data_IF_964241033147
#
_entry.id   IF_964241033147
#
_cell.length_a   1.000
_cell.length_b   1.000
_cell.length_c   1.000
_cell.angle_alpha   90.00
_cell.angle_beta   90.00
_cell.angle_gamma   90.00
#
_symmetry.space_group_name_H-M   'P 1'
#
loop_
_entity.id
_entity.type
_entity.pdbx_description
1 polymer ?
#
# COMPACT_ATOMS: atom_id res chain seq x y z
N UNK A 1 -38.23 4.65 -44.09
CA UNK A 1 -37.73 5.34 -42.55
C UNK A 1 -36.45 5.09 -41.96
N UNK A 2 -35.37 5.83 -42.17
CA UNK A 2 -33.89 5.50 -42.53
C UNK A 2 -33.43 5.65 -40.57
N UNK A 3 -33.49 4.77 -39.67
CA UNK A 3 -32.70 5.06 -38.57
C UNK A 3 -31.24 5.21 -38.51
N UNK A 4 -31.24 6.41 -38.21
CA UNK A 4 -29.91 6.55 -38.30
C UNK A 4 -29.03 6.51 -37.08
N UNK A 5 -28.44 5.15 -37.36
CA UNK A 5 -27.65 4.93 -36.21
C UNK A 5 -26.34 5.86 -35.69
N UNK A 6 -26.87 6.06 -34.08
CA UNK A 6 -26.09 7.50 -33.54
C UNK A 6 -24.37 6.35 -33.30
N UNK A 7 -23.23 7.01 -33.94
CA UNK A 7 -22.05 6.60 -34.03
C UNK A 7 -22.06 6.43 -33.05
N UNK A 8 -21.77 5.29 -32.15
CA UNK A 8 -21.36 4.99 -31.06
C UNK A 8 -19.77 5.87 -30.91
N UNK A 9 -20.28 6.55 -29.56
CA UNK A 9 -18.83 7.17 -29.10
C UNK A 9 -17.83 6.23 -29.24
N UNK A 10 -16.36 6.52 -29.73
CA UNK A 10 -15.12 5.36 -28.99
C UNK A 10 -15.48 5.49 -27.97
N UNK A 11 -14.89 4.29 -26.81
CA UNK A 11 -15.11 4.17 -25.52
C UNK A 11 -14.00 5.02 -24.78
N UNK A 12 -14.48 6.03 -24.42
CA UNK A 12 -13.41 6.43 -23.14
C UNK A 12 -12.40 5.98 -23.21
N UNK A 13 -11.21 6.66 -23.27
CA UNK A 13 -9.96 5.96 -23.26
C UNK A 13 -9.88 5.68 -21.70
N UNK A 14 -9.75 4.48 -20.97
CA UNK A 14 -9.77 4.49 -19.39
C UNK A 14 -8.37 4.77 -19.07
N UNK A 15 -8.02 6.36 -18.66
CA UNK A 15 -6.99 6.84 -18.45
C UNK A 15 -6.64 6.41 -16.84
N UNK A 16 -5.61 6.01 -16.29
CA UNK A 16 -5.37 5.74 -15.31
C UNK A 16 -4.44 6.55 -14.61
N UNK A 17 -4.51 6.96 -13.55
CA UNK A 17 -3.20 7.83 -12.88
C UNK A 17 -2.85 7.34 -11.62
N UNK A 18 -1.29 8.01 -11.36
CA UNK A 18 -0.56 7.55 -10.35
C UNK A 18 -0.80 8.77 -9.59
N UNK A 19 -0.18 8.62 -8.56
CA UNK A 19 0.11 9.76 -7.24
C UNK A 19 1.60 9.38 -6.64
N UNK A 20 2.01 10.70 -6.32
CA UNK A 20 3.72 10.50 -5.56
C UNK A 20 3.22 9.78 -4.18
N UNK A 21 4.18 9.15 -3.44
CA UNK A 21 4.20 8.05 -2.71
C UNK A 21 5.69 8.45 -1.92
N UNK A 22 5.70 9.80 -1.81
CA UNK A 22 7.42 10.39 -1.22
C UNK A 22 7.13 9.85 -0.10
N UNK A 23 8.46 9.13 0.95
CA UNK A 23 8.29 9.27 2.29
C UNK A 23 8.24 10.55 3.05
N UNK A 24 7.36 10.60 3.82
CA UNK A 24 7.06 11.71 4.80
C UNK A 24 7.64 11.80 6.07
N UNK A 25 7.83 12.62 7.13
CA UNK A 25 7.48 12.50 8.33
C UNK A 25 6.19 12.70 8.53
N UNK A 26 5.95 11.09 8.99
CA UNK A 26 4.85 11.08 9.79
C UNK A 26 4.47 10.81 11.24
N UNK A 27 3.10 10.92 11.73
CA UNK A 27 2.94 10.84 13.43
C UNK A 27 3.37 9.02 13.79
N UNK A 28 4.02 9.16 14.43
CA UNK A 28 4.46 7.62 15.23
C UNK A 28 2.91 7.09 15.53
N UNK A 29 2.73 5.69 15.49
CA UNK A 29 1.98 4.29 16.20
C UNK A 29 2.35 3.36 16.42
N UNK A 30 2.11 2.39 17.21
CA UNK A 30 2.15 1.30 17.42
C UNK A 30 1.00 0.20 16.85
N UNK A 31 1.73 -0.34 15.63
CA UNK A 31 0.90 -1.74 15.28
C UNK A 31 1.08 -2.90 15.84
N UNK A 32 2.11 -3.10 16.55
CA UNK A 32 2.40 -4.71 17.12
C UNK A 32 1.40 -4.88 17.66
N UNK A 33 0.19 -4.04 18.67
CA UNK A 33 -1.09 -5.03 19.07
C UNK A 33 -1.89 -5.63 17.86
N UNK A 34 -2.40 -4.67 16.61
CA UNK A 34 -2.50 -5.29 15.62
C UNK A 34 -1.91 -6.70 14.61
N UNK A 35 -0.98 -6.87 15.27
CA UNK A 35 0.02 -7.81 14.26
C UNK A 35 -0.12 -9.44 15.14
N UNK A 36 0.31 -8.81 16.41
CA UNK A 36 0.16 -10.18 17.69
C UNK A 36 -0.77 -11.23 17.39
N UNK A 37 -0.18 -12.20 17.37
CA UNK A 37 -1.44 -13.32 17.21
C UNK A 37 -0.85 -14.51 16.65
N UNK A 38 0.27 -15.63 17.22
CA UNK A 38 0.33 -17.13 16.49
C UNK A 38 -0.64 -17.59 16.93
N UNK A 39 -1.80 -17.82 16.28
CA UNK A 39 -2.91 -18.53 16.74
C UNK A 39 -4.17 -18.00 17.14
N UNK A 40 -4.22 -16.78 16.82
CA UNK A 40 -5.24 -15.61 17.24
C UNK A 40 -6.63 -15.88 16.15
N UNK A 41 -8.14 -16.43 16.48
CA UNK A 41 -8.98 -16.72 16.02
C UNK A 41 -9.50 -14.94 14.90
N UNK A 42 -9.76 -15.09 13.65
CA UNK A 42 -10.11 -14.36 12.80
C UNK A 42 -10.80 -12.86 13.63
N UNK A 43 -11.21 -13.17 14.44
CA UNK A 43 -12.51 -12.21 15.39
C UNK A 43 -11.67 -11.25 16.04
N UNK A 44 -10.86 -11.47 16.59
CA UNK A 44 -9.62 -10.90 17.71
C UNK A 44 -9.00 -10.46 16.74
N UNK A 45 -8.31 -10.79 15.66
CA UNK A 45 -7.26 -9.75 14.82
C UNK A 45 -8.25 -8.68 14.30
N UNK A 46 -9.68 -8.56 13.92
CA UNK A 46 -10.32 -7.58 13.43
C UNK A 46 -10.85 -6.48 14.32
N UNK A 47 -10.85 -7.20 15.72
CA UNK A 47 -10.73 -6.06 16.26
C UNK A 47 -9.76 -5.40 16.80
N UNK A 48 -8.27 -5.59 16.94
CA UNK A 48 -7.49 -4.81 17.03
C UNK A 48 -7.25 -4.31 16.16
N UNK A 49 -7.64 -4.67 14.75
CA UNK A 49 -7.25 -3.81 13.42
C UNK A 49 -8.17 -2.33 13.61
N UNK A 50 -9.80 -2.66 13.86
CA UNK A 50 -10.39 -1.58 14.26
C UNK A 50 -10.22 -0.42 15.21
N UNK A 51 -9.22 -1.62 16.58
CA UNK A 51 -8.93 -0.53 17.42
C UNK A 51 -7.92 0.55 16.70
N UNK A 52 -7.09 0.11 15.98
CA UNK A 52 -5.75 0.64 15.70
C UNK A 52 -6.52 1.79 14.21
N UNK A 53 -7.01 1.26 13.59
CA UNK A 53 -8.04 2.37 12.70
C UNK A 53 -8.77 3.44 13.31
N UNK A 54 -9.02 3.38 14.64
CA UNK A 54 -9.76 4.16 15.96
C UNK A 54 -8.95 5.43 16.58
N UNK A 55 -7.44 4.50 16.83
CA UNK A 55 -6.58 5.31 17.28
C UNK A 55 -5.61 6.30 16.19
N UNK A 56 -5.59 5.63 14.60
CA UNK A 56 -4.77 6.29 13.73
C UNK A 56 -5.76 7.84 13.41
N UNK A 57 -7.25 6.96 13.30
CA UNK A 57 -8.40 8.15 12.88
C UNK A 57 -8.27 9.25 13.89
N UNK A 58 -7.71 9.21 15.30
CA UNK A 58 -7.26 10.31 16.40
C UNK A 58 -6.41 10.99 16.07
N UNK A 59 -5.29 10.53 15.81
CA UNK A 59 -3.68 11.27 15.63
C UNK A 59 -3.60 11.61 14.60
N UNK A 60 -4.15 11.54 13.37
CA UNK A 60 -4.50 12.10 11.90
C UNK A 60 -5.65 12.95 11.48
N UNK A 61 -6.37 13.23 12.81
CA UNK A 61 -7.70 13.94 12.32
C UNK A 61 -7.65 15.60 12.09
N UNK A 62 -6.78 16.12 13.16
CA UNK A 62 -6.13 17.82 12.42
C UNK A 62 -5.84 17.81 11.00
N UNK A 63 -4.59 16.85 10.15
CA UNK A 63 -3.48 17.12 9.38
C UNK A 63 -4.90 17.07 8.08
N UNK A 64 -5.71 15.52 8.81
CA UNK A 64 -7.03 15.22 7.20
C UNK A 64 -8.14 16.52 7.44
N UNK A 65 -8.30 17.49 8.41
CA UNK A 65 -9.03 18.30 8.27
C UNK A 65 -8.33 19.70 7.16
N UNK A 66 -6.85 19.58 7.52
CA UNK A 66 -5.92 21.01 7.03
C UNK A 66 -5.40 20.42 5.49
N UNK A 67 -5.31 19.45 4.80
CA UNK A 67 -4.65 18.95 4.24
C UNK A 67 -5.84 19.09 2.60
N UNK A 68 -5.35 19.69 1.99
CA UNK A 68 -6.46 19.97 0.70
C UNK A 68 -6.50 18.96 0.06
N UNK A 69 -7.96 18.82 -0.86
CA UNK A 69 -8.18 17.60 -1.68
C UNK A 69 -7.28 17.79 -3.09
N UNK A 70 -6.99 16.73 -3.25
CA UNK A 70 -7.71 15.46 -3.73
C UNK A 70 -6.54 14.86 -2.59
N UNK A 71 -7.07 14.10 -1.63
CA UNK A 71 -5.95 13.58 -0.68
C UNK A 71 -5.55 12.44 -0.85
N UNK A 72 -4.31 12.11 -0.14
CA UNK A 72 -3.15 10.86 -0.04
C UNK A 72 -3.49 10.32 1.31
N UNK A 73 -2.82 9.06 1.90
CA UNK A 73 -2.92 8.75 3.01
C UNK A 73 -1.39 7.85 2.33
N UNK A 74 -0.44 8.06 3.21
CA UNK A 74 0.65 7.16 4.14
C UNK A 74 0.83 6.60 4.65
N UNK A 75 0.92 5.41 5.17
CA UNK A 75 1.13 4.49 6.28
C UNK A 75 2.96 3.61 6.07
N UNK A 76 3.38 3.96 6.44
CA UNK A 76 4.63 3.04 7.14
C UNK A 76 5.06 2.04 7.89
N UNK A 77 5.13 0.77 8.29
CA UNK A 77 5.00 -0.35 9.48
C UNK A 77 6.05 -0.61 9.55
N UNK A 78 6.71 0.06 10.46
CA UNK A 78 7.74 -0.87 11.13
C UNK A 78 7.64 -1.96 11.99
N UNK A 79 8.27 -3.44 11.35
CA UNK A 79 7.71 -4.15 12.09
C UNK A 79 9.50 -5.09 12.86
N UNK A 80 9.26 -5.70 13.65
CA UNK A 80 10.28 -5.89 15.10
C UNK A 80 11.15 -6.87 14.11
N UNK A 81 12.90 -7.37 13.98
CA UNK A 81 13.51 -7.94 13.08
C UNK A 81 13.65 -9.26 13.07
N UNK A 82 13.07 -9.75 14.05
CA UNK A 82 12.34 -11.18 14.02
C UNK A 82 11.19 -11.44 13.51
N UNK A 83 9.93 -10.73 13.12
CA UNK A 83 9.01 -10.54 12.24
C UNK A 83 9.20 -10.87 10.91
N UNK A 84 8.97 -12.19 10.34
CA UNK A 84 9.42 -12.45 8.34
C UNK A 84 8.17 -11.51 7.79
N UNK A 85 8.81 -10.94 6.67
CA UNK A 85 8.97 -9.09 6.01
C UNK A 85 7.45 -10.21 5.39
N UNK A 86 8.62 -10.74 4.11
CA UNK A 86 7.72 -11.67 3.54
C UNK A 86 6.94 -13.08 3.27
N UNK A 87 6.61 -13.15 4.44
CA UNK A 87 5.46 -14.51 4.93
C UNK A 87 3.94 -13.48 5.46
N UNK A 88 3.83 -12.52 5.96
CA UNK A 88 2.71 -12.19 6.19
C UNK A 88 2.32 -10.91 6.49
N UNK A 89 1.39 -10.25 7.14
CA UNK A 89 1.41 -8.81 7.15
C UNK A 89 0.67 -8.29 5.45
N UNK A 90 -0.43 -8.53 5.07
CA UNK A 90 -0.41 -8.16 3.88
C UNK A 90 -0.80 -6.83 3.70
N UNK A 91 -0.38 -6.03 3.26
CA UNK A 91 -0.47 -4.56 3.46
C UNK A 91 -2.08 -4.32 2.97
N UNK A 92 -2.49 -5.00 1.99
CA UNK A 92 -3.95 -4.53 1.76
C UNK A 92 -4.85 -4.36 3.00
N UNK A 93 -4.67 -5.61 4.53
CA UNK A 93 -5.58 -5.89 4.68
C UNK A 93 -5.25 -5.10 6.18
N UNK A 94 -4.34 -4.49 5.99
CA UNK A 94 -3.55 -3.44 7.03
C UNK A 94 -4.44 -1.71 6.91
N UNK A 95 -4.25 -1.76 5.21
CA UNK A 95 -5.16 -0.97 4.73
C UNK A 95 -6.54 -0.17 4.62
N UNK A 96 -6.84 -1.14 4.20
CA UNK A 96 -8.39 -1.50 4.59
C UNK A 96 -9.37 -0.92 5.76
N UNK A 97 -9.09 -1.29 6.43
CA UNK A 97 -9.77 -1.15 8.21
C UNK A 97 -9.48 0.89 8.06
N UNK A 98 -7.82 0.92 7.81
CA UNK A 98 -7.54 2.84 7.98
C UNK A 98 -8.74 3.57 7.13
N UNK A 99 -8.64 2.91 5.67
CA UNK A 99 -9.28 4.33 4.88
C UNK A 99 -10.69 4.02 4.67
N UNK A 100 -11.20 2.83 5.13
CA UNK A 100 -12.47 2.64 5.82
C UNK A 100 -13.02 3.64 7.22
N UNK A 101 -12.28 3.42 7.69
CA UNK A 101 -12.76 4.52 9.13
C UNK A 101 -12.47 5.93 9.20
N UNK A 102 -11.36 6.14 8.28
CA UNK A 102 -11.09 7.69 8.07
C UNK A 102 -12.20 7.94 6.92
N UNK A 103 -12.16 7.34 6.20
CA UNK A 103 -12.96 8.28 4.82
C UNK A 103 -14.75 8.27 5.57
N UNK A 104 -15.07 7.01 6.48
CA UNK A 104 -16.24 7.25 6.70
C UNK A 104 -16.57 8.61 7.84
N UNK A 105 -15.56 8.52 8.73
CA UNK A 105 -15.83 9.21 10.05
C UNK A 105 -15.86 11.17 9.14
N UNK A 106 -14.84 10.97 7.87
CA UNK A 106 -14.98 12.42 7.68
C UNK A 106 -15.39 13.17 6.62
N UNK A 107 -15.93 11.73 5.39
CA UNK A 107 -16.50 11.83 4.43
C UNK A 107 -16.00 12.07 3.36
N UNK A 108 -14.67 12.48 3.56
CA UNK A 108 -13.87 12.59 2.21
C UNK A 108 -12.94 11.35 1.49
N UNK A 109 -12.42 11.65 0.92
CA UNK A 109 -12.40 10.21 -0.30
C UNK A 109 -10.55 10.53 -0.57
N UNK A 110 -10.56 9.07 -0.04
CA UNK A 110 -8.50 8.91 -0.62
C UNK A 110 -8.74 8.74 -1.83
N UNK A 111 -8.20 9.20 -3.02
CA UNK A 111 -7.24 9.10 -4.18
C UNK A 111 -6.20 8.17 -4.21
N UNK A 112 -5.59 8.21 -3.03
CA UNK A 112 -4.13 7.31 -3.31
C UNK A 112 -3.64 7.23 -1.62
N UNK A 113 -3.70 5.72 -1.71
CA UNK A 113 -2.92 5.32 -0.74
C UNK A 113 -1.73 4.17 -1.07
N UNK A 114 -0.78 4.58 0.03
CA UNK A 114 0.37 3.96 -0.08
C UNK A 114 0.86 3.12 1.56
N UNK A 115 0.99 2.20 1.57
CA UNK A 115 1.36 0.94 2.74
C UNK A 115 2.96 1.07 2.45
N UNK A 116 3.48 0.77 3.09
CA UNK A 116 4.94 0.23 3.06
C UNK A 116 5.18 -0.59 4.30
N UNK A 117 5.70 -2.02 4.61
CA UNK A 117 6.37 -2.67 5.49
C UNK A 117 8.00 -2.68 5.35
N UNK A 118 8.95 -2.77 6.30
CA UNK A 118 9.81 -2.81 7.22
C UNK A 118 10.29 -3.14 8.56
N UNK A 119 11.29 -3.66 8.30
CA UNK A 119 12.33 -3.66 9.86
C UNK A 119 12.23 -2.36 10.52
N UNK A 120 11.82 -2.28 11.25
CA UNK A 120 11.99 -0.66 12.03
C UNK A 120 11.09 -0.80 13.59
N UNK A 121 11.92 0.02 14.72
CA UNK A 121 11.13 0.12 15.66
C UNK A 121 9.97 0.80 15.84
N UNK A 122 9.51 1.98 14.50
CA UNK A 122 8.17 2.35 14.73
C UNK A 122 7.34 2.46 13.25
N UNK A 123 5.74 2.61 13.61
CA UNK A 123 5.00 3.08 12.76
C UNK A 123 5.23 4.42 12.48
N UNK A 124 4.54 4.89 11.22
CA UNK A 124 3.86 5.99 11.03
C UNK A 124 3.29 6.31 10.29
N UNK A 125 2.33 7.29 10.14
CA UNK A 125 0.87 7.45 9.19
C UNK A 125 1.52 9.46 8.76
N UNK A 126 0.66 9.21 7.74
CA UNK A 126 0.61 10.61 7.04
C UNK A 126 -0.98 10.72 6.54
N UNK A 127 -1.49 12.22 6.41
CA UNK A 127 -2.47 12.58 5.39
C UNK A 127 -1.90 13.42 4.80
N UNK A 128 -1.74 13.43 3.28
CA UNK A 128 -1.22 14.48 2.25
C UNK A 128 -1.93 14.87 1.36
N UNK A 129 -1.65 15.82 0.52
CA UNK A 129 -2.17 16.00 -0.75
C UNK A 129 -1.69 14.52 -1.80
N UNK A 130 -2.45 14.91 -2.68
CA UNK A 130 -2.44 13.41 -3.77
C UNK A 130 -1.87 14.24 -4.63
N UNK A 131 -0.24 14.15 -5.12
CA UNK A 131 0.05 14.87 -6.48
C UNK A 131 0.06 13.80 -7.64
N UNK A 132 -0.86 14.32 -9.24
CA UNK A 132 -0.25 13.36 -9.81
C UNK A 132 0.96 13.18 -10.04
N UNK A 133 1.21 11.62 -10.99
CA UNK A 133 2.79 11.83 -11.26
C UNK A 133 2.36 11.42 -12.68
N UNK A 134 3.56 11.37 -13.66
CA UNK A 134 3.92 10.36 -14.68
C UNK A 134 3.49 8.92 -14.46
N UNK A 135 3.34 8.24 -14.98
CA UNK A 135 3.31 6.32 -14.97
C UNK A 135 4.80 5.87 -14.44
N UNK A 136 4.72 5.17 -13.29
CA UNK A 136 6.19 5.20 -12.46
C UNK A 136 6.59 3.83 -13.53
N UNK A 137 6.27 3.17 -14.16
CA UNK A 137 6.23 2.34 -14.99
C UNK A 137 6.81 1.13 -14.41
N UNK A 138 7.79 0.04 -14.81
CA UNK A 138 8.19 -1.12 -13.74
C UNK A 138 8.43 -2.31 -14.64
N UNK A 139 8.94 -3.11 -14.38
CA UNK A 139 9.42 -4.50 -14.72
C UNK A 139 8.45 -5.23 -15.56
N UNK A 140 7.17 -4.87 -14.68
CA UNK A 140 5.81 -5.81 -14.95
C UNK A 140 4.89 -4.98 -15.37
N UNK A 141 4.05 -4.72 -16.53
CA UNK A 141 3.55 -3.95 -16.50
C UNK A 141 2.03 -4.07 -17.34
N UNK A 142 0.40 -4.21 -16.86
CA UNK A 142 -0.46 -4.68 -17.38
C UNK A 142 -1.69 -3.58 -17.20
N UNK A 143 -2.30 -3.61 -18.00
CA UNK A 143 -3.81 -2.44 -18.12
C UNK A 143 -4.84 -3.73 -18.46
N UNK A 144 -5.64 -3.70 -17.29
CA UNK A 144 -6.47 -4.20 -17.50
C UNK A 144 -8.20 -3.80 -17.05
N UNK A 145 -9.09 -4.38 -17.84
CA UNK A 145 -10.67 -3.95 -17.52
C UNK A 145 -11.24 -5.29 -17.48
N UNK A 146 -12.21 -5.12 -16.36
CA UNK A 146 -13.29 -6.22 -16.11
C UNK A 146 -14.38 -5.33 -15.65
N UNK A 147 -15.51 -6.03 -16.36
CA UNK A 147 -17.12 -5.69 -15.66
C UNK A 147 -17.45 -6.81 -15.27
N UNK A 148 -17.24 -7.14 -14.55
CA UNK A 148 -17.44 -8.51 -13.10
C UNK A 148 -17.88 -8.20 -12.18
N UNK A 149 -18.67 -8.60 -11.39
CA UNK A 149 -18.89 -8.47 -9.81
C UNK A 149 -17.83 -8.63 -9.34
N UNK A 150 -17.17 -7.94 -8.17
CA UNK A 150 -16.41 -8.46 -7.06
C UNK A 150 -16.40 -9.60 -6.08
N UNK A 151 -17.82 -10.11 -6.27
CA UNK A 151 -18.45 -11.45 -5.38
C UNK A 151 -18.23 -12.64 -6.14
N UNK A 152 -18.13 -12.84 -7.58
CA UNK A 152 -17.93 -14.03 -8.25
C UNK A 152 -16.31 -14.04 -8.34
N UNK A 153 -16.43 -15.13 -9.18
CA UNK A 153 -15.34 -15.90 -9.62
C UNK A 153 -15.00 -15.17 -10.63
N UNK A 154 -15.45 -14.93 -11.77
CA UNK A 154 -15.01 -13.93 -12.96
C UNK A 154 -14.84 -12.91 -12.61
N UNK A 155 -14.53 -12.32 -11.57
CA UNK A 155 -13.82 -10.68 -11.63
C UNK A 155 -12.05 -11.35 -11.46
N UNK A 156 -11.70 -13.19 -11.15
CA UNK A 156 -10.26 -13.04 -11.09
C UNK A 156 -10.15 -13.32 -12.61
N UNK A 157 -10.88 -13.98 -12.66
CA UNK A 157 -10.76 -14.87 -14.14
C UNK A 157 -10.37 -13.87 -15.23
N UNK A 158 -11.37 -12.73 -14.74
CA UNK A 158 -11.02 -11.34 -16.38
C UNK A 158 -9.70 -10.91 -15.88
N UNK A 159 -9.81 -10.67 -14.92
CA UNK A 159 -7.71 -10.27 -14.14
C UNK A 159 -7.17 -10.99 -15.07
N UNK A 160 -6.62 -12.56 -14.43
CA UNK A 160 -5.82 -13.63 -14.45
C UNK A 160 -5.79 -14.10 -16.34
N UNK A 161 -7.01 -13.87 -17.26
CA UNK A 161 -6.67 -13.72 -18.63
C UNK A 161 -6.21 -12.86 -19.34
N UNK A 162 -6.19 -11.69 -18.52
CA UNK A 162 -5.40 -10.26 -19.26
C UNK A 162 -4.02 -9.98 -18.93
N UNK A 163 -3.38 -11.06 -18.28
CA UNK A 163 -2.25 -10.87 -17.51
C UNK A 163 -1.17 -12.45 -18.05
N UNK A 164 -1.90 -13.08 -19.03
CA UNK A 164 -1.36 -14.26 -18.83
C UNK A 164 0.41 -14.15 -19.76
N UNK A 165 0.47 -12.69 -19.80
CA UNK A 165 2.32 -13.15 -20.32
C UNK A 165 3.04 -11.95 -19.06
N UNK A 166 2.21 -12.37 -18.07
CA UNK A 166 3.48 -12.42 -16.56
C UNK A 166 4.04 -13.24 -15.98
N UNK A 167 5.35 -13.05 -15.78
CA UNK A 167 6.57 -13.62 -15.61
C UNK A 167 6.46 -13.41 -13.91
N UNK A 168 6.32 -14.33 -13.15
CA UNK A 168 6.74 -14.62 -11.54
C UNK A 168 7.88 -13.10 -11.37
N UNK A 169 7.85 -12.68 -10.95
CA UNK A 169 8.88 -11.72 -10.05
C UNK A 169 9.88 -12.70 -9.06
N UNK A 170 11.20 -12.05 -9.35
CA UNK A 170 12.09 -12.85 -9.00
C UNK A 170 12.00 -12.87 -7.33
N UNK A 171 12.60 -13.69 -6.90
CA UNK A 171 12.06 -13.91 -4.93
C UNK A 171 13.23 -12.48 -4.49
N UNK A 172 12.32 -11.94 -3.21
CA UNK A 172 12.16 -10.89 -2.63
C UNK A 172 11.06 -9.92 -2.68
N UNK A 173 10.68 -8.89 -1.91
CA UNK A 173 10.19 -8.05 -1.70
C UNK A 173 9.72 -7.51 -3.22
N UNK A 174 8.45 -7.05 -3.01
CA UNK A 174 7.58 -6.59 -4.58
C UNK A 174 6.93 -4.96 -3.94
N UNK A 175 7.65 -3.94 -4.98
CA UNK A 175 6.76 -3.06 -4.81
C UNK A 175 5.62 -2.76 -5.78
N UNK A 176 4.26 -2.84 -5.61
CA UNK A 176 3.31 -2.85 -6.27
C UNK A 176 2.63 -1.68 -6.46
N UNK A 177 2.44 -1.11 -7.52
CA UNK A 177 1.21 -0.07 -7.55
C UNK A 177 0.04 -0.44 -8.82
N UNK A 178 -0.81 -0.27 -8.12
CA UNK A 178 -2.48 -0.42 -8.59
C UNK A 178 -3.02 0.67 -8.73
N UNK A 179 -3.52 1.10 -10.05
CA UNK A 179 -4.35 2.62 -10.77
C UNK A 179 -5.75 1.88 -10.81
N UNK A 180 -6.58 2.11 -10.33
CA UNK A 180 -8.02 2.23 -10.36
C UNK A 180 -8.52 3.14 -11.44
N UNK A 181 -9.49 2.92 -11.94
CA UNK A 181 -10.73 3.80 -13.00
C UNK A 181 -11.73 3.11 -12.45
N UNK A 182 -12.87 3.82 -12.08
CA UNK A 182 -13.99 3.60 -11.17
C UNK A 182 -14.86 4.60 -11.65
N UNK A 183 -16.07 3.92 -11.75
CA UNK A 183 -17.74 4.67 -11.63
C UNK A 183 -17.58 5.39 -10.14
N UNK A 184 -18.44 6.32 -10.24
CA UNK A 184 -18.72 7.10 -9.18
C UNK A 184 -19.52 6.81 -7.79
N UNK A 185 -20.17 5.70 -7.98
CA UNK A 185 -20.78 4.60 -6.91
C UNK A 185 -19.85 3.45 -5.99
N UNK A 186 -18.97 3.67 -7.07
CA UNK A 186 -17.99 2.35 -6.37
C UNK A 186 -16.91 2.27 -5.53
N UNK A 187 -17.15 1.96 -4.21
CA UNK A 187 -16.23 1.72 -2.89
C UNK A 187 -15.18 0.99 -3.69
N UNK A 188 -14.14 1.15 -3.86
CA UNK A 188 -13.00 1.27 -4.63
C UNK A 188 -11.87 0.61 -3.47
N UNK A 189 -12.21 0.46 -2.23
CA UNK A 189 -11.27 -0.21 -1.40
C UNK A 189 -11.84 -1.76 -1.39
N UNK A 190 -13.06 -1.72 -1.95
CA UNK A 190 -13.05 -3.27 -1.84
C UNK A 190 -13.06 -3.76 -2.81
N UNK A 191 -12.28 -3.28 -4.06
CA UNK A 191 -11.58 -3.95 -5.02
C UNK A 191 -10.22 -4.79 -4.84
N UNK A 192 -9.34 -3.64 -3.68
CA UNK A 192 -8.01 -3.77 -3.62
C UNK A 192 -7.60 -5.61 -3.46
N UNK A 193 -8.00 -6.20 -2.35
CA UNK A 193 -7.64 -7.71 -1.93
C UNK A 193 -8.36 -8.69 -2.86
N UNK A 194 -9.41 -8.79 -3.82
CA UNK A 194 -9.37 -9.56 -5.16
C UNK A 194 -8.80 -9.54 -6.14
N UNK A 195 -8.48 -7.75 -6.28
CA UNK A 195 -7.48 -7.66 -7.56
C UNK A 195 -5.78 -8.29 -7.29
N UNK A 196 -5.34 -8.49 -5.98
CA UNK A 196 -4.02 -8.51 -5.80
C UNK A 196 -4.34 -9.54 -5.29
N UNK A 197 -5.15 -10.78 -4.98
CA UNK A 197 -5.31 -12.14 -5.08
C UNK A 197 -5.26 -12.41 -6.94
N UNK A 198 -6.09 -11.84 -7.76
CA UNK A 198 -6.01 -12.11 -9.19
C UNK A 198 -4.54 -11.91 -9.79
N UNK A 199 -3.79 -11.63 -8.60
CA UNK A 199 -1.94 -11.40 -9.52
C UNK A 199 -0.83 -12.29 -8.92
N UNK A 200 -1.50 -13.39 -8.65
CA UNK A 200 -1.07 -14.34 -8.01
C UNK A 200 0.35 -14.89 -9.33
N UNK A 201 0.11 -14.85 -10.32
CA UNK A 201 1.07 -15.44 -11.16
C UNK A 201 2.03 -14.21 -11.23
N UNK A 202 2.09 -13.31 -10.79
CA UNK A 202 2.89 -12.11 -11.05
C UNK A 202 3.57 -12.27 -9.52
N UNK A 203 2.92 -12.24 -7.87
CA UNK A 203 3.29 -12.03 -7.39
C UNK A 203 4.16 -13.32 -6.31
N UNK A 204 3.51 -14.80 -7.08
CA UNK A 204 3.86 -15.89 -6.17
C UNK A 204 2.38 -15.83 -5.11
N UNK A 205 2.77 -17.06 -4.48
CA UNK A 205 1.99 -17.73 -3.45
C UNK A 205 2.69 -17.51 -1.54
N UNK A 206 2.38 -16.55 -0.83
CA UNK A 206 0.72 -16.13 -0.89
C UNK A 206 1.35 -14.88 -1.32
N UNK A 207 -0.29 -14.14 -2.69
CA UNK A 207 0.37 -13.25 -3.10
C UNK A 207 0.57 -11.43 -2.86
N UNK A 208 -0.40 -11.66 -1.04
CA UNK A 208 0.10 -10.26 -0.88
C UNK A 208 1.11 -10.53 -0.17
N UNK A 209 1.84 -11.55 0.73
CA UNK A 209 2.94 -11.74 1.87
C UNK A 209 4.26 -10.71 1.66
N UNK A 210 4.23 -11.34 0.22
CA UNK A 210 5.65 -10.33 -0.50
C UNK A 210 5.84 -8.69 -1.00
N UNK A 211 4.58 -8.46 -0.68
CA UNK A 211 4.23 -7.06 -0.99
C UNK A 211 5.13 -6.17 -0.12
N UNK A 212 6.16 -5.54 0.02
CA UNK A 212 6.94 -4.69 0.71
C UNK A 212 6.37 -3.06 0.47
N UNK A 213 5.99 -2.60 -0.64
CA UNK A 213 5.85 -1.29 -0.95
C UNK A 213 4.38 -1.34 -2.17
N UNK A 214 3.02 -0.92 -1.27
CA UNK A 214 2.16 -0.78 -1.70
C UNK A 214 1.44 0.44 -2.55
N UNK A 215 1.37 1.18 -3.55
CA UNK A 215 0.28 2.52 -4.12
C UNK A 215 -0.72 1.67 -5.20
N UNK A 216 -1.87 2.55 -4.28
CA UNK A 216 -3.03 1.83 -4.68
C UNK A 216 -3.51 3.40 -5.13
N UNK A 217 -3.68 3.65 -5.95
CA UNK A 217 -4.66 4.81 -6.62
C UNK A 217 -5.97 4.99 -7.30
N UNK A 218 -6.73 5.80 -7.31
CA UNK A 218 -8.07 6.03 -7.92
C UNK A 218 -8.48 7.22 -8.96
N UNK A 219 -8.93 7.18 -9.65
CA UNK A 219 -9.45 7.75 -10.78
C UNK A 219 -11.64 7.90 -10.87
N UNK A 220 -11.72 8.66 -10.09
CA UNK A 220 -13.31 8.36 -10.71
C UNK A 220 -13.62 8.83 -11.95
N UNK A 221 -14.55 8.16 -12.76
CA UNK A 221 -14.79 8.76 -14.28
C UNK A 221 -16.32 7.79 -14.04
N UNK A 222 -16.84 9.18 -14.33
CA UNK A 222 -18.54 8.51 -14.43
C UNK A 222 -18.90 7.88 -16.24
N UNK A 223 -17.89 8.12 -17.21
CA UNK A 223 -18.03 7.75 -18.75
C UNK A 223 -17.68 6.33 -18.56
N UNK A 224 -17.12 5.78 -17.75
CA UNK A 224 -16.74 4.28 -17.38
C UNK A 224 -17.57 3.52 -16.94
N UNK A 225 -18.78 4.04 -16.11
CA UNK A 225 -20.02 3.38 -15.60
C UNK A 225 -19.98 2.39 -14.63
N UNK A 226 -20.17 0.78 -15.64
CA UNK A 226 -19.79 -0.14 -14.40
C UNK A 226 -18.57 -1.04 -14.59
N UNK A 227 -17.86 -0.51 -15.45
CA UNK A 227 -16.34 -1.10 -15.86
C UNK A 227 -15.69 -0.21 -15.24
N UNK A 228 -13.97 -1.34 -14.63
CA UNK A 228 -12.99 -1.15 -13.47
C UNK A 228 -11.87 -1.15 -14.44
N UNK A 229 -11.08 -0.24 -14.64
CA UNK A 229 -9.86 -0.32 -15.49
C UNK A 229 -8.94 -0.59 -14.13
N UNK A 230 -7.87 -0.72 -14.38
CA UNK A 230 -6.72 -1.34 -13.34
C UNK A 230 -5.52 -1.30 -14.25
N UNK A 231 -4.75 -0.25 -14.02
CA UNK A 231 -3.33 -0.28 -14.39
C UNK A 231 -2.21 -1.09 -13.12
N UNK A 232 -1.71 -1.96 -13.56
CA UNK A 232 -0.87 -2.99 -12.57
C UNK A 232 1.03 -2.21 -13.22
N UNK A 233 1.31 -2.52 -12.37
CA UNK A 233 2.72 -2.03 -12.14
C UNK A 233 3.57 -2.31 -11.11
N UNK A 234 4.09 -3.10 -11.38
CA UNK A 234 5.26 -4.13 -10.77
C UNK A 234 6.75 -4.17 -10.65
N UNK A 235 7.51 -4.31 -9.43
CA UNK A 235 8.82 -4.45 -9.86
C UNK A 235 9.23 -5.21 -8.42
N UNK A 236 10.06 -5.81 -8.71
CA UNK A 236 11.58 -6.09 -7.20
C UNK A 236 11.65 -4.82 -6.36
N UNK A 237 11.16 -4.90 -5.07
CA UNK A 237 11.40 -3.89 -4.17
C UNK A 237 13.01 -3.80 -4.00
N UNK A 238 13.55 -3.07 -4.40
CA UNK A 238 14.67 -2.29 -3.56
C UNK A 238 14.84 -2.14 -2.63
N UNK A 239 15.68 -3.47 -1.56
CA UNK A 239 15.83 -3.22 -0.51
C UNK A 239 16.50 -2.03 0.08
N UNK A 240 15.73 -0.95 0.49
CA UNK A 240 16.57 -0.15 1.79
C UNK A 240 17.05 -0.61 2.51
N UNK A 241 18.29 -1.36 2.60
CA UNK A 241 18.98 -1.32 3.67
C UNK A 241 18.91 -0.24 4.73
N UNK A 242 18.40 -0.06 5.80
CA UNK A 242 18.77 0.28 6.93
C UNK A 242 19.94 1.04 7.56
N UNK A 243 20.23 1.89 7.27
CA UNK A 243 22.01 1.95 7.81
C UNK A 243 21.80 1.34 9.27
N UNK A 244 22.33 0.96 10.10
CA UNK A 244 22.37 0.77 11.72
C UNK A 244 23.16 1.93 11.96
N UNK A 245 22.34 2.69 12.93
CA UNK A 245 23.03 4.27 13.90
C UNK A 245 24.16 3.29 14.72
N UNK A 246 25.39 3.43 14.06
CA UNK A 246 26.43 2.67 15.05
C UNK A 246 26.35 3.66 16.44
N UNK A 247 26.23 3.27 17.61
CA UNK A 247 25.87 3.38 18.61
C UNK A 247 27.21 4.29 19.17
N UNK A 248 27.01 5.36 19.32
CA UNK A 248 27.66 6.38 19.70
C UNK A 248 27.38 6.69 21.42
N UNK A 249 28.36 5.76 22.50
CA UNK A 249 28.25 5.96 23.92
C UNK A 249 29.47 5.10 24.01
N UNK A 250 30.66 5.63 25.21
CA UNK A 250 31.10 6.75 25.74
C UNK A 250 32.25 6.53 26.13
N UNK A 251 32.93 7.92 25.96
CA UNK A 251 34.05 8.16 26.60
C UNK A 251 34.45 7.25 27.89
N UNK A 252 35.26 6.05 28.23
CA UNK A 252 35.98 6.56 29.09
C UNK A 252 37.51 6.57 29.21
N UNK A 253 37.76 8.14 29.58
CA UNK A 253 39.30 8.75 29.80
C UNK A 253 39.47 9.19 31.22
N UNK A 254 39.87 8.05 32.22
CA UNK A 254 40.90 8.32 33.55
C UNK A 254 41.99 7.25 32.85
N UNK A 255 43.34 8.01 33.06
CA UNK A 255 43.76 9.27 33.75
C UNK A 255 44.89 8.42 34.61
N UNK A 256 46.03 7.52 34.26
CA UNK A 256 47.02 7.76 35.00
C UNK A 256 48.54 8.10 33.99
N UNK A 257 48.83 9.36 34.79
CA UNK A 257 50.42 9.34 34.28
C UNK A 257 51.61 8.42 35.04
N UNK A 258 52.67 8.47 33.88
CA UNK A 258 54.06 8.48 34.15
C UNK A 258 54.91 7.38 34.90
N UNK A 259 56.04 6.57 34.58
CA UNK A 259 56.60 6.48 35.01
C UNK A 259 57.12 5.05 36.14
N UNK A 260 58.27 3.88 35.63
CA UNK A 260 59.35 4.21 35.86
C UNK A 260 60.14 2.80 35.36
N UNK A 261 61.24 2.60 35.09
CA UNK A 261 61.76 1.79 34.11
C UNK A 261 62.94 1.29 35.41
N UNK A 262 63.14 -0.16 35.51
CA UNK A 262 64.52 -0.57 36.16
C UNK A 262 65.51 -1.11 35.59
N UNK A 263 66.51 -0.41 36.20
CA UNK A 263 67.55 -0.87 35.72
C UNK A 263 68.30 -2.37 35.77
N UNK A 264 69.32 -3.21 35.05
CA UNK A 264 69.53 -4.31 35.21
C UNK A 264 70.25 -4.55 34.01
#
# INVERSE_FOLDING_TARGET
MYQRLVPRRPPTAIMPAFYAGRPVAGKAFDVTPALAGRGDTGSTRKQRLAALADEVRLLVADDLRATPDPVGLRVDVGLPDDVPLLASNDLDSLAYPLVSRLGGATGRRFVSVWVSKRHARTSSVAVLPAHPVPDPGGSQRFQVRTTASIVTTTFRQQIRNQITAARPLPYGGIALQLSFVVGPRRAWPNLWKVTIDSLRPLLGHPAGGRITDLGLHCVVDPAVGHDIGIAVRANPARFRASVPKTADATRHRSGELYARAPQG
#
